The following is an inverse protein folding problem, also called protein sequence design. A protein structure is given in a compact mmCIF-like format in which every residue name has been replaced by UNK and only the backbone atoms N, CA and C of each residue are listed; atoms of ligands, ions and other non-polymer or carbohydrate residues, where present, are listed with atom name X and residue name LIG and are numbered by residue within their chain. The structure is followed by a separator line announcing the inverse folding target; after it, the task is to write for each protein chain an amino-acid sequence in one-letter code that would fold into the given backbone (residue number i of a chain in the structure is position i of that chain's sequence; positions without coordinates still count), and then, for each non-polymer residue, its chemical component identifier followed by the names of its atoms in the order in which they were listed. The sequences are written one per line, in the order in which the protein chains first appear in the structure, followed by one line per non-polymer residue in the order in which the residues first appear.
data_IF_868363871072
#
_entry.id   IF_868363871072
#
_cell.length_a   1.000
_cell.length_b   1.000
_cell.length_c   1.000
_cell.angle_alpha   90.00
_cell.angle_beta   90.00
_cell.angle_gamma   90.00
#
_symmetry.space_group_name_H-M   'P 1'
#
loop_
_entity.id
_entity.type
_entity.pdbx_description
1 polymer ?
#
# COMPACT_ATOMS: atom_id res chain seq x y z
N UNK A 1 1.83 21.65 7.23
CA UNK A 1 2.19 20.51 6.17
C UNK A 1 4.03 20.67 5.74
N UNK A 2 4.52 19.82 5.92
CA UNK A 2 6.23 20.73 5.67
C UNK A 2 6.57 20.38 4.45
N UNK A 3 5.91 20.11 2.97
CA UNK A 3 6.61 19.16 2.09
C UNK A 3 8.15 19.70 2.02
N UNK A 4 9.20 19.13 1.76
CA UNK A 4 10.43 19.29 1.44
C UNK A 4 10.85 18.19 0.11
N UNK A 5 11.32 19.14 -1.13
CA UNK A 5 11.13 18.55 -2.27
C UNK A 5 12.85 18.29 -2.41
N UNK A 6 13.03 16.75 -2.44
CA UNK A 6 14.42 15.97 -2.73
C UNK A 6 15.08 15.86 -4.23
N UNK A 7 14.13 15.54 -4.63
CA UNK A 7 14.32 15.13 -6.22
C UNK A 7 12.76 16.13 -7.29
N UNK A 8 13.17 16.69 -7.54
CA UNK A 8 11.96 16.95 -8.48
C UNK A 8 11.53 15.95 -9.65
N UNK A 9 10.04 15.54 -9.76
CA UNK A 9 10.01 14.70 -10.80
C UNK A 9 9.88 14.90 -12.27
N UNK A 10 9.69 14.28 -13.15
CA UNK A 10 9.72 14.23 -14.53
C UNK A 10 8.62 14.08 -15.39
N UNK A 11 7.43 14.00 -14.67
CA UNK A 11 6.19 13.95 -15.33
C UNK A 11 5.24 15.20 -15.10
N UNK A 12 3.30 14.90 -15.74
CA UNK A 12 2.24 16.24 -15.53
C UNK A 12 2.34 16.34 -14.08
N UNK A 13 1.62 17.33 -13.86
CA UNK A 13 1.36 17.70 -12.51
C UNK A 13 0.07 16.43 -12.14
N UNK A 14 -0.34 16.09 -10.59
CA UNK A 14 -0.20 15.30 -9.83
C UNK A 14 -1.99 15.49 -10.41
N UNK A 15 -2.55 16.55 -10.16
CA UNK A 15 -3.56 16.85 -10.15
C UNK A 15 -4.79 16.26 -10.99
N UNK A 16 -4.13 15.91 -12.52
CA UNK A 16 -5.01 15.41 -13.78
C UNK A 16 -5.03 13.78 -13.41
N UNK A 17 -4.02 12.97 -12.67
CA UNK A 17 -3.70 11.84 -12.25
C UNK A 17 -4.60 11.09 -11.17
N UNK A 18 -4.89 11.91 -10.42
CA UNK A 18 -5.56 11.59 -9.06
C UNK A 18 -7.40 11.40 -9.49
N UNK A 19 -7.76 12.43 -10.43
CA UNK A 19 -9.20 11.72 -10.66
C UNK A 19 -9.45 11.08 -10.62
N UNK A 20 -8.71 10.20 -11.50
CA UNK A 20 -9.14 8.81 -11.80
C UNK A 20 -8.14 7.31 -11.26
N UNK A 21 -6.93 8.06 -9.66
CA UNK A 21 -6.31 7.30 -9.71
C UNK A 21 -6.69 6.40 -8.37
N UNK A 22 -6.56 5.23 -8.56
CA UNK A 22 -6.74 4.11 -8.08
C UNK A 22 -5.69 3.01 -6.83
N UNK A 23 -4.29 3.37 -7.66
CA UNK A 23 -3.15 2.94 -7.13
C UNK A 23 -1.93 3.94 -6.93
N UNK A 24 -1.41 4.32 -6.11
CA UNK A 24 0.07 4.90 -5.86
C UNK A 24 1.18 3.65 -5.87
N UNK A 25 2.70 3.80 -6.79
CA UNK A 25 3.26 2.56 -6.35
C UNK A 25 4.80 3.49 -6.29
N UNK A 26 5.18 3.49 -4.93
CA UNK A 26 6.21 4.44 -4.51
C UNK A 26 7.43 3.48 -3.86
N UNK A 27 8.35 3.97 -3.47
CA UNK A 27 9.24 3.52 -2.47
C UNK A 27 9.28 4.86 -1.15
N UNK A 28 9.19 3.96 -0.01
CA UNK A 28 9.86 5.02 1.03
C UNK A 28 10.39 4.69 2.42
N UNK A 29 10.99 5.80 2.87
CA UNK A 29 12.12 5.75 4.20
C UNK A 29 11.58 6.37 5.27
N UNK A 30 11.54 5.98 6.73
CA UNK A 30 10.91 6.82 7.52
C UNK A 30 11.95 6.98 8.49
N UNK A 31 12.09 8.15 9.27
CA UNK A 31 12.66 8.50 10.02
C UNK A 31 12.09 8.68 11.55
N UNK A 32 12.99 8.76 12.45
CA UNK A 32 12.25 9.13 13.74
C UNK A 32 13.08 10.65 13.54
N UNK A 33 12.60 10.99 15.09
CA UNK A 33 12.94 12.46 15.47
C UNK A 33 14.32 12.59 15.17
N UNK A 34 14.99 11.97 15.62
CA UNK A 34 16.52 11.84 16.02
C UNK A 34 17.12 11.85 14.29
N UNK A 35 16.30 11.37 13.71
CA UNK A 35 17.11 11.51 12.40
C UNK A 35 17.18 9.95 11.97
N UNK A 36 17.49 9.17 12.81
CA UNK A 36 17.66 7.59 12.34
C UNK A 36 16.34 7.12 11.43
N UNK A 37 17.08 6.06 10.41
CA UNK A 37 16.52 5.31 9.70
C UNK A 37 15.34 4.11 10.45
N UNK A 38 13.64 4.38 10.97
CA UNK A 38 13.44 3.70 11.47
C UNK A 38 12.46 1.78 10.29
N UNK A 39 12.38 2.63 9.40
CA UNK A 39 12.08 1.58 7.87
C UNK A 39 12.64 1.89 6.89
N UNK A 40 13.14 1.11 5.98
CA UNK A 40 12.88 1.60 4.69
C UNK A 40 12.74 0.48 3.59
N UNK A 41 11.50 0.82 2.72
CA UNK A 41 10.71 -0.08 1.91
C UNK A 41 12.08 -1.11 1.10
N UNK A 42 12.98 -0.52 0.75
CA UNK A 42 14.00 -1.45 0.61
C UNK A 42 14.25 -3.02 1.13
N UNK A 43 14.16 -2.64 2.54
CA UNK A 43 14.27 -4.03 2.91
C UNK A 43 12.84 -4.39 3.39
N UNK A 44 11.96 -3.62 3.59
CA UNK A 44 10.61 -4.04 4.23
C UNK A 44 9.99 -4.71 2.90
N UNK A 45 10.15 -4.22 1.61
CA UNK A 45 9.25 -5.08 0.70
C UNK A 45 10.55 -5.22 -0.37
N UNK A 46 11.62 -6.17 -0.05
CA UNK A 46 12.61 -7.07 -0.77
C UNK A 46 12.12 -8.00 -1.41
N UNK A 47 11.01 -9.16 -0.68
CA UNK A 47 10.47 -9.97 -1.33
C UNK A 47 9.41 -9.66 -2.01
N UNK A 48 8.61 -8.30 -1.97
CA UNK A 48 7.53 -8.07 -3.08
C UNK A 48 7.85 -7.96 -4.60
N UNK A 49 6.80 -8.03 -5.29
CA UNK A 49 6.97 -7.73 -6.88
C UNK A 49 6.47 -6.21 -7.25
N UNK A 50 7.62 -5.55 -7.60
CA UNK A 50 8.90 -5.75 -7.67
C UNK A 50 9.45 -5.09 -6.73
N UNK A 51 10.71 -5.56 -6.30
CA UNK A 51 11.47 -5.79 -5.03
C UNK A 51 11.66 -4.05 -4.95
N UNK A 52 11.57 -4.18 -3.01
CA UNK A 52 12.09 -2.61 -2.35
C UNK A 52 10.63 -1.88 -3.26
N UNK A 53 9.93 -2.13 -3.41
CA UNK A 53 8.44 -1.36 -4.04
C UNK A 53 7.06 -1.50 -3.42
N UNK A 54 6.45 -0.55 -2.73
CA UNK A 54 5.33 -0.54 -2.24
C UNK A 54 4.19 -0.04 -3.14
N UNK A 55 3.00 -0.51 -2.97
CA UNK A 55 1.47 -0.64 -3.69
C UNK A 55 0.63 -0.07 -3.14
N UNK A 56 0.07 1.14 -3.00
CA UNK A 56 -0.88 1.59 -1.66
C UNK A 56 -2.27 2.04 -3.10
N UNK A 57 -3.05 0.83 -2.63
CA UNK A 57 -4.77 2.30 -3.15
C UNK A 57 -4.99 3.33 -2.54
N UNK A 58 -5.37 3.86 -3.38
CA UNK A 58 -6.07 5.39 -2.82
C UNK A 58 -7.49 5.57 -2.36
N UNK A 59 -7.63 6.54 -1.21
CA UNK A 59 -9.16 6.99 -1.60
C UNK A 59 -10.24 5.39 -0.64
N UNK A 60 -9.28 4.45 -0.68
CA UNK A 60 -9.90 3.75 0.70
C UNK A 60 -10.06 4.17 1.74
N UNK A 61 -10.85 4.08 3.17
CA UNK A 61 -9.84 4.40 4.24
C UNK A 61 -8.65 3.67 4.77
N UNK A 62 -7.90 3.78 4.41
CA UNK A 62 -6.59 3.04 5.04
C UNK A 62 -5.93 3.54 6.51
N UNK A 63 -5.31 2.66 7.15
CA UNK A 63 -5.06 3.59 8.41
C UNK A 63 -4.44 4.61 8.55
N UNK A 64 -3.41 5.18 7.37
CA UNK A 64 -2.55 6.17 7.67
C UNK A 64 -2.81 6.93 6.53
N UNK A 65 -4.02 7.69 7.04
CA UNK A 65 -5.12 8.32 6.32
C UNK A 65 -4.07 9.58 5.39
N UNK A 66 -2.86 10.19 6.27
CA UNK A 66 -1.89 11.05 5.73
C UNK A 66 -1.13 10.80 4.41
N UNK A 67 -0.83 9.65 4.11
CA UNK A 67 -0.03 9.55 2.98
C UNK A 67 -0.96 9.26 1.99
N UNK A 68 -1.85 9.25 1.65
CA UNK A 68 -2.67 9.40 0.48
C UNK A 68 -2.82 10.75 0.64
N UNK A 69 -2.71 11.81 0.71
CA UNK A 69 -2.96 13.32 0.91
C UNK A 69 -1.43 14.02 0.76
N UNK A 70 -0.50 12.78 1.17
CA UNK A 70 1.09 13.65 0.54
C UNK A 70 1.30 12.94 -0.60
N UNK A 71 1.26 11.54 -1.12
CA UNK A 71 1.30 11.09 -2.40
C UNK A 71 0.51 11.87 -3.76
N UNK A 72 -0.94 12.42 -3.33
CA UNK A 72 -1.83 13.40 -4.09
C UNK A 72 -0.70 14.60 -4.48
N UNK A 73 0.26 15.10 -3.67
CA UNK A 73 1.18 16.39 -4.11
C UNK A 73 2.24 16.09 -5.17
N UNK A 74 2.77 14.81 -5.08
CA UNK A 74 3.85 14.58 -5.63
C UNK A 74 3.88 14.28 -7.25
N UNK A 75 4.70 14.66 -7.66
CA UNK A 75 4.89 14.19 -9.40
C UNK A 75 5.56 13.13 -9.66
N UNK A 76 5.06 12.26 -10.62
CA UNK A 76 6.09 10.76 -10.82
C UNK A 76 7.40 10.64 -10.92
N UNK A 77 8.07 10.41 -10.01
CA UNK A 77 9.82 10.53 -10.32
C UNK A 77 10.07 11.19 -9.42
N UNK A 78 9.41 12.35 -8.74
CA UNK A 78 9.73 12.85 -7.63
C UNK A 78 10.16 12.30 -6.16
N UNK A 79 11.04 13.04 -5.58
CA UNK A 79 11.26 12.26 -4.38
C UNK A 79 10.97 13.48 -3.09
N UNK A 80 10.43 13.67 -2.06
CA UNK A 80 9.75 14.13 -1.80
C UNK A 80 9.73 13.82 -0.01
N UNK A 81 9.98 14.78 1.43
CA UNK A 81 9.84 14.21 2.59
C UNK A 81 9.17 15.15 3.00
N UNK A 82 8.48 14.50 4.36
CA UNK A 82 7.17 15.13 4.67
C UNK A 82 7.62 14.86 6.46
N UNK A 83 7.70 16.18 7.17
CA UNK A 83 7.71 15.87 8.43
C UNK A 83 6.63 15.82 8.72
N UNK A 84 6.15 15.02 9.90
CA UNK A 84 4.61 15.04 10.22
C UNK A 84 5.11 15.26 11.95
N UNK A 85 4.43 17.00 12.52
CA UNK A 85 4.05 17.05 13.54
C UNK A 85 3.20 15.99 14.57
N UNK A 86 2.66 15.47 14.00
CA UNK A 86 0.88 14.68 14.35
C UNK A 86 1.67 13.49 14.91
N UNK A 87 1.92 12.91 16.12
CA UNK A 87 2.12 11.74 16.90
C UNK A 87 0.83 10.53 16.79
N UNK A 88 -0.09 11.15 15.94
CA UNK A 88 -1.03 9.98 16.01
C UNK A 88 -0.61 8.95 14.58
N UNK A 89 0.16 10.21 13.86
CA UNK A 89 0.59 9.35 12.34
C UNK A 89 1.28 8.49 13.02
N UNK A 90 2.52 8.07 13.44
CA UNK A 90 3.44 7.07 14.11
C UNK A 90 2.95 5.97 14.56
N UNK A 91 1.48 6.46 15.21
CA UNK A 91 0.74 5.53 15.94
C UNK A 91 -0.01 4.72 14.52
N UNK A 92 -0.53 5.50 13.74
CA UNK A 92 -1.31 4.50 12.97
C UNK A 92 -0.09 3.58 11.68
N UNK A 93 1.51 4.36 11.27
CA UNK A 93 2.08 3.76 10.58
C UNK A 93 2.87 2.42 11.19
N UNK A 94 3.01 2.75 12.97
CA UNK A 94 3.21 1.13 13.11
C UNK A 94 2.72 -0.07 13.07
N UNK A 95 1.17 0.19 12.84
CA UNK A 95 0.37 -0.71 12.17
C UNK A 95 0.98 -1.50 10.49
N UNK A 96 1.24 -0.51 9.44
CA UNK A 96 1.65 -0.77 8.56
C UNK A 96 3.00 -1.11 8.56
N UNK A 97 4.25 -1.13 9.41
CA UNK A 97 5.37 -1.86 9.93
C UNK A 97 5.45 -3.00 9.68
N UNK A 98 5.11 -3.26 11.04
CA UNK A 98 4.27 -4.66 11.58
C UNK A 98 3.67 -5.51 10.28
N UNK A 99 2.62 -4.74 9.47
CA UNK A 99 2.23 -5.69 8.98
C UNK A 99 3.25 -6.17 7.71
N UNK A 100 4.30 -5.23 7.03
CA UNK A 100 5.19 -5.11 6.03
C UNK A 100 6.56 -6.31 6.90
N UNK A 101 6.68 -5.82 7.95
CA UNK A 101 8.21 -6.90 8.52
C UNK A 101 7.07 -8.55 8.64
N UNK A 102 6.09 -8.65 8.50
CA UNK A 102 5.34 -9.91 8.87
C UNK A 102 5.21 -10.20 7.58
N UNK A 103 4.82 -9.51 6.34
CA UNK A 103 4.84 -10.14 5.14
C UNK A 103 6.45 -10.75 4.79
N UNK A 104 7.20 -9.55 4.68
CA UNK A 104 9.23 -9.90 4.30
C UNK A 104 9.11 -11.14 5.01
N UNK A 105 8.93 -11.65 6.70
CA UNK A 105 9.13 -12.45 7.35
C UNK A 105 8.36 -14.06 6.54
N UNK A 106 8.05 -14.56 5.40
CA UNK A 106 7.00 -14.94 5.01
C UNK A 106 5.67 -15.08 5.14
N UNK A 107 5.19 -14.79 6.74
CA UNK A 107 4.37 -14.54 7.25
C UNK A 107 3.24 -14.40 6.17
N UNK A 108 1.63 -15.68 6.60
CA UNK A 108 0.52 -14.86 5.70
C UNK A 108 -0.48 -13.51 5.82
N UNK A 109 -0.29 -12.90 5.52
CA UNK A 109 -1.14 -11.69 6.04
C UNK A 109 -2.68 -11.83 5.02
N UNK A 110 -3.73 -12.09 6.12
CA UNK A 110 -4.69 -12.06 5.23
C UNK A 110 -5.39 -10.96 4.40
N UNK A 111 -5.82 -10.77 3.49
CA UNK A 111 -6.91 -10.07 2.33
C UNK A 111 -5.70 -8.93 2.33
N UNK A 112 -5.77 -7.63 1.35
CA UNK A 112 -5.46 -6.29 1.14
C UNK A 112 -4.51 -5.64 2.28
N UNK A 113 -4.76 -5.83 3.45
CA UNK A 113 -4.08 -5.34 4.59
C UNK A 113 -5.11 -6.62 5.30
N UNK A 114 -5.78 -7.61 4.82
CA UNK A 114 -7.12 -7.57 6.22
C UNK A 114 -7.20 -8.20 7.21
N UNK A 115 -7.31 -7.80 8.30
CA UNK A 115 -7.89 -8.81 9.58
C UNK A 115 -6.33 -8.83 10.52
N UNK A 116 -5.63 -7.80 10.32
CA UNK A 116 -4.44 -8.40 11.98
C UNK A 116 -4.63 -7.87 13.13
N UNK A 117 -5.47 -7.51 13.04
CA UNK A 117 -5.80 -7.19 15.08
C UNK A 117 -6.89 -8.48 15.42
N UNK A 118 -6.00 -10.01 15.39
CA UNK A 118 -6.61 -10.82 15.71
C UNK A 118 -6.38 -12.33 15.86
N UNK A 119 -4.86 -12.06 16.06
CA UNK A 119 -4.00 -13.59 16.14
C UNK A 119 -3.10 -13.17 17.14
N UNK A 120 -3.15 -13.63 18.64
CA UNK A 120 -1.75 -13.71 19.21
C UNK A 120 -0.55 -14.69 18.49
N UNK A 121 0.12 -14.52 17.52
CA UNK A 121 0.94 -15.05 17.41
C UNK A 121 2.27 -14.57 17.79
N UNK A 122 2.38 -15.19 18.67
CA UNK A 122 3.96 -14.90 19.29
C UNK A 122 5.20 -14.66 18.16
N UNK A 123 5.80 -13.55 17.77
CA UNK A 123 6.96 -13.28 17.08
C UNK A 123 8.01 -13.62 17.79
N UNK A 124 8.76 -14.76 17.79
CA UNK A 124 10.13 -14.83 18.29
C UNK A 124 11.08 -13.83 17.75
N UNK A 125 11.08 -12.75 18.46
CA UNK A 125 12.14 -12.06 17.57
C UNK A 125 11.78 -10.82 18.95
N UNK A 126 12.03 -10.71 20.40
CA UNK A 126 11.42 -9.76 20.94
C UNK A 126 11.68 -8.50 20.80
N UNK A 127 13.20 -7.97 19.83
CA UNK A 127 13.61 -6.81 20.11
C UNK A 127 12.75 -5.93 18.97
N UNK A 128 11.98 -6.82 18.30
CA UNK A 128 11.38 -5.92 17.10
C UNK A 128 9.78 -5.61 17.74
N UNK A 129 9.02 -6.66 18.74
CA UNK A 129 8.12 -6.18 19.45
C UNK A 129 8.41 -5.35 20.53
N UNK A 130 9.23 -5.37 20.73
CA UNK A 130 9.82 -4.39 21.54
C UNK A 130 9.30 -3.06 20.88
N UNK A 131 10.31 -2.82 19.84
CA UNK A 131 10.49 -1.59 19.36
C UNK A 131 9.49 -0.86 18.60
N UNK A 132 8.12 -1.84 18.23
CA UNK A 132 6.86 -1.59 17.95
C UNK A 132 6.24 -0.87 18.97
N UNK A 133 6.36 -2.18 20.28
CA UNK A 133 5.36 -1.36 21.45
C UNK A 133 5.74 -0.06 22.00
N UNK A 134 7.43 -0.13 21.82
CA UNK A 134 7.94 1.46 22.16
C UNK A 134 7.38 2.38 21.82
N UNK A 135 7.01 2.83 20.36
CA UNK A 135 6.40 3.32 19.17
C UNK A 135 5.13 3.94 19.69
N UNK A 136 4.47 2.98 20.17
CA UNK A 136 3.05 2.67 20.61
C UNK A 136 2.34 3.23 21.72
N UNK A 137 3.56 3.04 22.81
CA UNK A 137 3.59 3.99 24.24
C UNK A 137 4.88 5.14 24.18
N UNK A 138 5.20 5.72 23.46
CA UNK A 138 5.84 6.59 23.58
C UNK A 138 6.06 7.20 21.92
N UNK A 139 5.04 7.88 21.28
CA UNK A 139 4.90 8.12 19.86
C UNK A 139 5.48 9.36 19.99
N UNK A 140 6.72 9.46 18.52
CA UNK A 140 7.27 10.19 18.27
C UNK A 140 7.04 11.01 16.92
N UNK A 141 7.47 12.12 16.98
CA UNK A 141 7.20 13.11 15.59
C UNK A 141 7.89 12.04 14.07
N UNK A 142 7.71 11.34 13.41
CA UNK A 142 7.94 10.96 11.84
C UNK A 142 8.11 11.90 10.93
N UNK A 143 9.21 11.18 10.07
CA UNK A 143 9.86 12.03 9.37
C UNK A 143 9.65 11.02 8.08
N UNK A 144 8.60 11.11 6.88
CA UNK A 144 8.32 9.96 6.02
C UNK A 144 9.16 10.56 4.42
N UNK A 145 10.21 9.82 3.96
CA UNK A 145 10.15 10.23 2.71
C UNK A 145 10.03 9.60 1.41
N UNK A 146 9.19 9.86 0.85
CA UNK A 146 8.86 9.02 -0.76
C UNK A 146 9.44 9.34 -2.07
N UNK A 147 9.39 8.30 -2.77
CA UNK A 147 9.67 8.21 -4.57
C UNK A 147 8.99 7.91 -5.07
N UNK A 148 7.99 8.70 -5.59
CA UNK A 148 6.64 8.30 -6.32
C UNK A 148 7.14 7.46 -7.56
N UNK A 149 6.80 6.92 -7.86
CA UNK A 149 7.55 5.68 -9.07
C UNK A 149 6.34 5.81 -10.50
N UNK A 150 5.03 5.66 -9.89
CA UNK A 150 4.00 5.43 -10.57
C UNK A 150 2.56 5.71 -10.23
N UNK A 151 1.38 6.03 -10.95
CA UNK A 151 0.16 5.66 -10.61
C UNK A 151 -0.62 5.19 -11.94
N UNK A 152 -1.60 4.19 -11.11
CA UNK A 152 -2.50 3.38 -11.89
C UNK A 152 -3.85 3.56 -12.17
N UNK A 153 -4.39 3.67 -12.79
CA UNK A 153 -5.70 4.12 -13.19
C UNK A 153 -6.72 2.77 -12.69
N UNK A 154 -8.05 2.50 -12.13
CA UNK A 154 -8.86 1.65 -11.33
C UNK A 154 -8.83 0.57 -13.43
N UNK A 155 -9.00 1.01 -15.07
CA UNK A 155 -9.35 0.59 -15.73
C UNK A 155 -8.15 -0.33 -16.33
N UNK A 156 -7.06 0.38 -15.45
CA UNK A 156 -5.43 -0.81 -16.07
C UNK A 156 -5.39 -1.71 -14.89
N UNK A 157 -6.43 -1.75 -13.76
CA UNK A 157 -6.05 -2.52 -12.73
C UNK A 157 -6.64 -4.40 -12.94
N UNK A 158 -5.74 -5.28 -13.54
CA UNK A 158 -6.26 -6.73 -13.53
C UNK A 158 -7.06 -6.52 -12.29
N UNK A 159 -8.06 -6.64 -12.21
CA UNK A 159 -9.44 -6.36 -11.24
C UNK A 159 -9.43 -8.24 -10.25
N UNK A 160 -8.49 -7.98 -9.06
CA UNK A 160 -8.57 -9.23 -8.75
C UNK A 160 -9.61 -9.50 -7.70
N UNK A 161 -10.92 -10.36 -8.04
CA UNK A 161 -11.70 -10.58 -7.90
C UNK A 161 -11.52 -10.59 -6.26
N UNK A 162 -10.71 -10.88 -5.43
CA UNK A 162 -10.94 -10.75 -4.20
C UNK A 162 -11.03 -8.97 -3.60
N UNK A 163 -10.69 -8.04 -4.59
CA UNK A 163 -10.82 -6.47 -4.06
C UNK A 163 -12.07 -5.65 -4.30
N UNK A 164 -13.07 -6.54 -4.15
CA UNK A 164 -14.27 -5.91 -4.90
C UNK A 164 -14.93 -6.22 -3.22
N UNK A 165 -15.89 -4.72 -3.06
CA UNK A 165 -16.84 -4.66 -1.82
C UNK A 165 -17.57 -5.95 -2.26
N UNK A 166 -18.94 -5.71 -1.49
CA UNK A 166 -20.05 -6.83 -1.55
C UNK A 166 -20.95 -6.18 -2.11
N UNK A 167 -21.26 -4.81 -2.60
CA UNK A 167 -21.79 -4.51 -3.50
C UNK A 167 -21.32 -4.56 -4.74
N UNK A 168 -19.60 -4.08 -5.38
CA UNK A 168 -19.58 -4.89 -6.35
C UNK A 168 -19.11 -5.80 -6.77
N UNK A 169 -19.55 -6.84 -5.96
CA UNK A 169 -19.68 -8.40 -6.02
C UNK A 169 -21.17 -8.62 -6.85
N UNK A 170 -21.79 -7.94 -6.64
CA UNK A 170 -23.20 -8.15 -6.85
C UNK A 170 -23.13 -7.59 -8.21
N UNK A 171 -22.61 -6.34 -8.75
CA UNK A 171 -22.86 -5.84 -10.01
C UNK A 171 -21.78 -6.55 -11.01
N UNK A 172 -20.63 -7.75 -10.80
CA UNK A 172 -19.73 -7.80 -11.44
C UNK A 172 -20.70 -9.13 -11.77
N UNK A 173 -20.85 -10.01 -11.44
CA UNK A 173 -21.65 -11.17 -11.25
C UNK A 173 -22.37 -11.20 -13.00
N UNK A 174 -23.13 -10.69 -13.59
CA UNK A 174 -23.72 -10.69 -14.42
C UNK A 174 -22.46 -10.64 -16.05
N UNK A 175 -21.56 -10.34 -15.87
CA UNK A 175 -20.38 -9.82 -16.66
C UNK A 175 -19.64 -10.78 -16.75
N UNK A 176 -18.95 -11.93 -15.33
CA UNK A 176 -18.27 -13.14 -15.43
C UNK A 176 -19.17 -14.37 -16.63
N UNK A 177 -20.55 -13.91 -15.78
CA UNK A 177 -21.76 -15.02 -16.55
C UNK A 177 -21.52 -15.10 -18.40
N UNK A 178 -21.29 -13.55 -19.22
CA UNK A 178 -21.03 -13.39 -20.19
C UNK A 178 -19.74 -14.09 -21.37
N UNK A 179 -18.93 -13.56 -20.26
CA UNK A 179 -17.36 -14.16 -20.47
C UNK A 179 -16.90 -15.26 -20.98
N UNK A 180 -17.87 -15.90 -19.92
CA UNK A 180 -17.56 -17.61 -19.44
C UNK A 180 -18.34 -18.55 -21.02
N UNK A 181 -19.43 -17.52 -21.42
CA UNK A 181 -20.35 -17.97 -22.07
C UNK A 181 -19.82 -18.08 -23.76
N UNK A 182 -19.12 -16.81 -23.73
CA UNK A 182 -18.44 -16.61 -24.85
C UNK A 182 -17.23 -17.31 -25.29
N UNK A 183 -15.95 -17.51 -24.35
CA UNK A 183 -15.28 -18.49 -24.43
C UNK A 183 -15.88 -20.17 -24.38
N UNK A 184 -16.83 -20.68 -24.22
CA UNK A 184 -17.25 -21.71 -24.46
C UNK A 184 -17.35 -21.73 -25.53
N UNK A 185 -18.34 -20.65 -26.09
CA UNK A 185 -18.71 -20.84 -27.92
C UNK A 185 -17.22 -21.06 -28.64
N UNK A 186 -15.93 -20.77 -27.99
CA UNK A 186 -14.80 -20.65 -29.37
C UNK A 186 -14.18 -22.00 -28.76
N UNK A 187 -14.94 -22.99 -28.10
CA UNK A 187 -14.17 -23.99 -27.97
C UNK A 187 -13.09 -24.19 -27.01
N UNK A 188 -12.49 -23.33 -26.52
CA UNK A 188 -11.14 -23.18 -25.48
C UNK A 188 -11.39 -23.47 -23.84
N UNK A 189 -12.08 -25.23 -23.85
CA UNK A 189 -12.49 -25.88 -22.59
C UNK A 189 -12.05 -25.56 -21.51
N UNK A 190 -10.34 -25.02 -21.51
CA UNK A 190 -9.25 -25.21 -19.98
C UNK A 190 -9.77 -23.71 -19.48
N UNK A 191 -10.15 -23.14 -20.40
CA UNK A 191 -10.17 -21.43 -19.36
C UNK A 191 -11.74 -21.30 -19.08
N UNK A 192 -12.43 -22.27 -19.26
CA UNK A 192 -14.03 -21.60 -18.89
C UNK A 192 -14.23 -22.36 -17.54
N UNK A 193 -13.47 -23.14 -16.85
CA UNK A 193 -13.19 -23.64 -15.44
C UNK A 193 -12.97 -22.40 -14.71
N UNK A 194 -12.00 -21.52 -15.03
CA UNK A 194 -11.68 -20.69 -14.01
C UNK A 194 -12.44 -19.46 -14.26
N UNK A 195 -13.59 -19.29 -14.56
CA UNK A 195 -14.79 -17.88 -14.34
C UNK A 195 -15.98 -18.19 -14.53
N UNK A 196 -16.47 -19.35 -13.69
CA UNK A 196 -17.85 -19.81 -13.00
C UNK A 196 -17.83 -19.33 -11.73
#
# INVERSE_FOLDING_TARGET
MDKCVIQKGTGVKPAFLWNDAAEAVFKFRVFRDTGEILDDSADLCAKMDPPGVFQMLLGKKFKVERWDVWLKTMQVGETARFASSDTNDCIQYTAVSKALRDMNAGRKVGGCMGAMVGAHGHSHGDSIEDEIQTLIKNPEELTFEFTLIGVKSPENHEKEVWTMNKDEQKEAHPKFKKDGNDLFKAGDYHMAGENY
#
